data_IF_310168581392
#
_entry.id   IF_310168581392
#
_cell.length_a   1.000
_cell.length_b   1.000
_cell.length_c   1.000
_cell.angle_alpha   90.00
_cell.angle_beta   90.00
_cell.angle_gamma   90.00
#
_symmetry.space_group_name_H-M   'P 1'
#
loop_
_entity.id
_entity.type
_entity.pdbx_description
1 polymer ?
#
# COMPACT_ATOMS: atom_id res chain seq x y z
N UNK A 1 17.69 2.75 4.30
CA UNK A 1 17.57 3.97 3.77
C UNK A 1 17.26 3.32 1.75
N UNK A 2 17.69 2.01 1.35
CA UNK A 2 17.20 1.22 0.12
C UNK A 2 15.61 1.15 0.15
N UNK A 3 15.22 0.27 1.05
CA UNK A 3 13.64 0.24 1.46
C UNK A 3 12.61 1.71 1.13
N UNK A 4 13.00 2.65 1.83
CA UNK A 4 12.33 3.83 2.29
C UNK A 4 12.07 4.20 0.46
N UNK A 5 13.40 3.61 -0.69
CA UNK A 5 13.43 4.44 -2.09
C UNK A 5 12.14 3.41 -2.96
N UNK A 6 12.19 1.95 -2.34
CA UNK A 6 11.15 1.21 -3.10
C UNK A 6 9.80 1.81 -2.79
N UNK A 7 9.97 2.10 -1.67
CA UNK A 7 8.51 2.39 -1.04
C UNK A 7 7.91 3.89 -1.81
N UNK A 8 8.70 4.80 -1.75
CA UNK A 8 8.45 5.74 -3.01
C UNK A 8 8.23 5.31 -4.48
N UNK A 9 8.83 4.80 -4.66
CA UNK A 9 8.84 3.90 -5.84
C UNK A 9 7.33 3.59 -6.40
N UNK A 10 6.81 2.77 -5.27
CA UNK A 10 6.02 1.82 -5.76
C UNK A 10 4.32 2.57 -4.94
N UNK A 11 4.41 3.20 -3.93
CA UNK A 11 3.38 3.85 -3.47
C UNK A 11 3.20 4.98 -3.89
N UNK A 12 4.32 5.82 -4.78
CA UNK A 12 4.12 7.32 -5.27
C UNK A 12 4.40 8.38 -4.76
N UNK A 13 4.23 7.74 -3.03
CA UNK A 13 4.54 8.88 -1.75
C UNK A 13 5.75 9.20 -1.71
N UNK A 14 6.01 10.63 -1.12
CA UNK A 14 7.42 11.64 -1.35
C UNK A 14 8.10 10.89 -0.01
N UNK A 15 9.71 10.74 -0.13
CA UNK A 15 10.85 10.70 0.36
C UNK A 15 10.37 11.03 1.83
N UNK A 16 9.68 12.01 2.29
CA UNK A 16 9.23 12.65 3.60
C UNK A 16 8.48 12.03 4.08
N UNK A 17 7.35 12.22 3.63
CA UNK A 17 6.08 11.34 4.10
C UNK A 17 6.60 9.93 4.50
N UNK A 18 7.22 8.93 3.71
CA UNK A 18 7.85 7.93 4.08
C UNK A 18 8.63 7.56 5.07
N UNK A 19 9.53 8.59 5.24
CA UNK A 19 10.51 8.63 6.49
C UNK A 19 9.39 8.80 7.62
N UNK A 20 8.73 9.62 7.89
CA UNK A 20 8.27 10.05 8.71
C UNK A 20 7.22 8.92 9.58
N UNK A 21 6.56 8.68 7.89
CA UNK A 21 5.78 7.44 8.53
C UNK A 21 5.78 6.34 8.67
N UNK A 22 7.82 5.60 8.51
CA UNK A 22 8.55 4.71 8.89
C UNK A 22 9.48 5.04 10.01
N UNK A 23 9.31 6.13 10.62
CA UNK A 23 10.33 6.53 11.73
C UNK A 23 9.36 5.38 13.27
N UNK A 24 7.92 5.09 12.87
CA UNK A 24 7.20 4.54 13.97
C UNK A 24 6.53 3.69 13.13
N UNK A 25 5.80 2.20 13.84
CA UNK A 25 5.20 1.52 13.39
C UNK A 25 3.71 2.15 13.34
N UNK A 26 3.48 2.14 11.88
CA UNK A 26 2.20 3.05 11.46
C UNK A 26 0.79 1.41 10.80
N UNK A 27 0.12 1.59 11.26
CA UNK A 27 -0.97 0.65 10.87
C UNK A 27 -1.94 1.84 10.18
N UNK A 28 -2.17 0.79 9.18
CA UNK A 28 -3.33 1.27 7.82
C UNK A 28 -4.27 0.12 7.60
N UNK A 29 -5.73 1.06 8.11
CA UNK A 29 -6.57 0.00 7.44
C UNK A 29 -6.43 -0.33 6.00
N UNK A 30 -7.40 -1.12 5.39
CA UNK A 30 -7.82 -1.16 3.87
C UNK A 30 -7.42 -0.64 3.20
N UNK A 31 -8.44 0.08 3.39
CA UNK A 31 -8.77 1.32 2.61
C UNK A 31 -8.10 2.30 2.48
N UNK A 32 -7.53 3.16 3.95
CA UNK A 32 -6.09 3.50 3.79
C UNK A 32 -4.58 2.92 2.75
N UNK A 33 -4.99 1.63 3.04
CA UNK A 33 -3.22 0.97 2.43
C UNK A 33 -3.56 1.21 0.74
N UNK A 34 -4.88 1.60 0.29
CA UNK A 34 -5.20 1.31 -1.17
C UNK A 34 -5.14 2.70 -1.33
N UNK A 35 -5.57 4.05 -0.57
CA UNK A 35 -5.56 5.32 -1.07
C UNK A 35 -4.02 5.65 -1.06
N UNK A 36 -2.95 5.05 0.14
CA UNK A 36 -1.33 5.30 0.28
C UNK A 36 -0.62 4.73 -0.45
N UNK A 37 -1.65 4.24 -1.75
CA UNK A 37 -0.72 3.26 -2.74
C UNK A 37 0.08 2.05 -2.49
N UNK A 38 -0.14 1.14 -1.85
CA UNK A 38 0.43 0.15 -0.87
C UNK A 38 -0.55 -0.70 -1.78
N UNK A 39 -1.68 -0.79 -2.76
CA UNK A 39 -2.46 -1.76 -2.40
C UNK A 39 -3.55 -1.34 -3.17
N UNK A 40 -3.44 -2.19 -4.67
CA UNK A 40 -4.35 -1.50 -5.58
C UNK A 40 -5.53 -1.55 -5.77
N UNK A 41 -6.20 -2.40 -4.90
CA UNK A 41 -7.61 -2.95 -4.48
C UNK A 41 -7.92 -3.98 -3.61
N UNK A 42 -8.80 -3.61 -2.63
CA UNK A 42 -9.62 -4.88 -1.63
C UNK A 42 -10.38 -5.62 -2.68
N UNK A 43 -9.98 -7.11 -1.99
CA UNK A 43 -10.74 -8.02 -2.49
C UNK A 43 -11.79 -8.55 -1.43
N UNK A 44 -13.27 -8.14 -1.75
CA UNK A 44 -14.69 -8.70 -0.85
C UNK A 44 -14.72 -10.39 -1.28
N UNK A 45 -14.94 -11.29 -0.21
CA UNK A 45 -15.30 -12.79 -0.62
C UNK A 45 -16.23 -12.87 -1.75
N UNK A 46 -16.25 -13.73 -2.53
CA UNK A 46 -17.16 -13.71 -4.08
C UNK A 46 -16.61 -12.96 -5.21
N UNK A 47 -15.88 -11.50 -4.86
CA UNK A 47 -15.26 -10.60 -5.91
C UNK A 47 -14.34 -11.57 -6.87
N UNK A 48 -13.62 -12.57 -6.56
CA UNK A 48 -12.24 -13.53 -6.58
C UNK A 48 -12.70 -14.65 -7.48
N UNK A 49 -13.69 -15.03 -7.41
CA UNK A 49 -13.93 -16.11 -8.18
C UNK A 49 -13.39 -16.25 -9.88
N UNK A 50 -12.51 -16.14 -10.00
CA UNK A 50 -12.25 -16.21 -11.63
C UNK A 50 -13.14 -17.48 -12.27
N UNK A 51 -14.21 -17.27 -12.92
CA UNK A 51 -14.72 -18.11 -13.95
C UNK A 51 -14.27 -18.42 -14.97
N UNK A 52 -12.86 -19.67 -14.67
CA UNK A 52 -12.06 -19.93 -15.99
C UNK A 52 -13.36 -21.12 -16.66
N UNK A 53 -13.73 -19.90 -17.70
CA UNK A 53 -14.93 -20.83 -18.38
C UNK A 53 -14.11 -21.37 -19.49
#
# INVERSE_FOLDING_TARGET
RHLNQILVNHTGQSMEVIERDTDRDFFLSAEESVQYGLIDRILKPGEGLITWK
#
